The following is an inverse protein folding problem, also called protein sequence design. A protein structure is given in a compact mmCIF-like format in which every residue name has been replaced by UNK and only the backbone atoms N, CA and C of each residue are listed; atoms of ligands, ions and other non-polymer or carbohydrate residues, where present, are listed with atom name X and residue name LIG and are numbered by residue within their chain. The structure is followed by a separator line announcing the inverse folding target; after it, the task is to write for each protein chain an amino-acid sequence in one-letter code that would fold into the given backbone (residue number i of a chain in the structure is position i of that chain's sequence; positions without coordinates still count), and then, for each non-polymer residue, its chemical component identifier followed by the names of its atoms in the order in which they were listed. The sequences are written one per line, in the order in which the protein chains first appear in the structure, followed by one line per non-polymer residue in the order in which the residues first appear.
data_IF_213505805607
#
_entry.id   IF_213505805607
#
_cell.length_a   1.000
_cell.length_b   1.000
_cell.length_c   1.000
_cell.angle_alpha   90.00
_cell.angle_beta   90.00
_cell.angle_gamma   90.00
#
_symmetry.space_group_name_H-M   'P 1'
#
loop_
_entity.id
_entity.type
_entity.pdbx_description
1 polymer ?
#
# COMPACT_ATOMS: atom_id res chain seq x y z
N UNK A 1 -3.73 6.29 14.66
CA UNK A 1 -3.73 5.92 13.18
C UNK A 1 -4.66 4.00 13.53
N UNK A 2 -6.10 4.48 13.00
CA UNK A 2 -7.00 3.16 13.05
C UNK A 2 -6.17 1.73 12.16
N UNK A 3 -6.16 0.67 12.57
CA UNK A 3 -6.11 -0.43 12.18
C UNK A 3 -6.57 -1.07 12.38
N UNK A 4 -7.05 -2.23 11.05
CA UNK A 4 -7.48 -3.21 10.84
C UNK A 4 -6.67 -4.69 9.97
N UNK A 5 -5.89 -5.70 10.80
CA UNK A 5 -5.72 -7.00 10.28
C UNK A 5 -6.21 -7.57 10.25
N UNK A 6 -7.71 -8.13 9.47
CA UNK A 6 -8.38 -9.14 9.62
C UNK A 6 -7.73 -10.96 9.63
N UNK A 7 -6.18 -11.02 8.94
CA UNK A 7 -5.81 -11.71 8.78
C UNK A 7 -4.52 -11.43 8.72
N UNK A 8 -3.31 -12.69 9.08
CA UNK A 8 -2.04 -11.87 9.20
C UNK A 8 -0.63 -12.82 9.00
N UNK A 9 0.45 -13.07 8.07
CA UNK A 9 0.67 -13.50 8.03
C UNK A 9 0.54 -13.45 5.82
N UNK A 10 1.39 -13.81 4.93
CA UNK A 10 1.60 -13.56 3.57
C UNK A 10 3.05 -14.47 2.97
N UNK A 11 2.74 -15.01 1.62
CA UNK A 11 3.67 -15.60 0.89
C UNK A 11 4.47 -14.21 0.10
N UNK A 12 5.82 -15.12 -0.06
CA UNK A 12 6.34 -13.61 -1.04
C UNK A 12 6.07 -14.01 -2.63
N UNK A 13 6.10 -12.98 -3.57
CA UNK A 13 5.67 -12.99 -4.57
C UNK A 13 6.87 -12.62 -5.92
N UNK A 14 7.14 -11.27 -5.45
CA UNK A 14 8.38 -10.30 -5.87
C UNK A 14 9.19 -9.84 -5.28
N UNK A 15 10.50 -9.41 -5.83
CA UNK A 15 11.48 -8.83 -5.21
C UNK A 15 11.20 -7.83 -3.93
N UNK A 16 10.17 -6.98 -4.03
CA UNK A 16 10.38 -6.20 -3.04
C UNK A 16 9.57 -6.95 -1.47
N UNK A 17 9.15 -7.99 -2.03
CA UNK A 17 9.19 -9.04 -0.48
C UNK A 17 10.22 -9.15 0.64
N UNK A 18 11.73 -9.63 -0.20
CA UNK A 18 12.45 -10.44 0.20
C UNK A 18 12.97 -9.64 1.51
N UNK A 19 13.02 -8.81 2.01
CA UNK A 19 13.54 -8.13 3.02
C UNK A 19 11.97 -7.62 3.81
N UNK A 20 11.12 -7.74 3.58
CA UNK A 20 9.75 -7.66 4.34
C UNK A 20 9.68 -7.68 5.16
N UNK A 21 9.41 -6.75 6.35
CA UNK A 21 9.39 -6.49 8.09
C UNK A 21 8.32 -7.21 8.51
N UNK A 22 7.81 -7.44 8.30
CA UNK A 22 6.27 -8.68 8.78
C UNK A 22 7.01 -10.08 8.82
N UNK A 23 8.01 -10.64 7.76
CA UNK A 23 8.63 -11.85 7.94
C UNK A 23 10.16 -11.38 9.05
N UNK A 24 10.95 -10.27 8.96
CA UNK A 24 11.90 -10.07 9.76
C UNK A 24 11.28 -9.82 11.37
N UNK A 25 10.33 -9.27 11.61
CA UNK A 25 9.36 -8.58 12.95
C UNK A 25 8.46 -10.66 13.36
N UNK A 26 8.08 -10.96 12.41
CA UNK A 26 7.54 -12.42 13.15
C UNK A 26 8.86 -13.54 12.75
N UNK A 27 10.19 -13.29 12.62
CA UNK A 27 11.18 -14.16 13.16
C UNK A 27 11.47 -13.51 14.10
N UNK A 28 11.64 -12.98 15.08
CA UNK A 28 12.02 -12.51 16.28
C UNK A 28 10.94 -13.27 17.60
N UNK A 29 9.78 -13.65 16.86
CA UNK A 29 8.54 -14.62 17.66
C UNK A 29 9.16 -15.74 17.52
N UNK A 30 9.45 -16.87 16.87
CA UNK A 30 9.49 -17.77 16.37
C UNK A 30 8.66 -17.62 14.94
N UNK A 31 7.76 -17.37 14.29
CA UNK A 31 6.41 -17.42 13.79
C UNK A 31 6.56 -17.64 12.40
N UNK A 32 6.12 -18.51 11.73
CA UNK A 32 6.07 -18.58 10.36
C UNK A 32 5.39 -17.59 9.79
N UNK A 33 5.48 -16.83 9.19
CA UNK A 33 4.54 -15.53 8.11
C UNK A 33 3.80 -16.27 7.00
N UNK A 34 4.49 -16.89 6.68
CA UNK A 34 4.14 -18.08 5.35
C UNK A 34 2.66 -18.91 5.70
N UNK A 35 2.37 -19.39 6.98
CA UNK A 35 1.47 -19.49 7.28
C UNK A 35 0.08 -18.55 7.40
N UNK A 36 -0.74 -18.21 6.20
CA UNK A 36 -1.63 -17.20 6.13
C UNK A 36 -2.86 -17.62 7.69
N UNK A 37 -3.23 -16.92 8.61
CA UNK A 37 -3.97 -17.24 9.53
C UNK A 37 -4.99 -15.96 9.73
N UNK A 38 -6.39 -16.19 10.03
CA UNK A 38 -7.65 -15.08 10.48
C UNK A 38 -6.87 -14.63 12.13
N UNK A 39 -6.87 -13.47 11.93
CA UNK A 39 -6.86 -13.50 13.32
C UNK A 39 -8.13 -12.42 14.11
N UNK A 40 -7.85 -12.12 15.75
CA UNK A 40 -8.87 -12.08 16.40
C UNK A 40 -9.23 -11.06 16.60
N UNK A 41 -8.94 -10.22 15.34
CA UNK A 41 -9.30 -8.59 15.01
C UNK A 41 -10.44 -9.04 13.71
N UNK A 42 -10.69 -10.84 13.25
CA UNK A 42 -11.48 -10.48 11.80
C UNK A 42 -12.91 -9.50 12.07
N UNK A 43 -13.52 -9.92 13.05
CA UNK A 43 -14.90 -8.89 13.39
C UNK A 43 -14.72 -7.48 13.85
N UNK A 44 -13.71 -7.08 13.67
CA UNK A 44 -13.18 -5.61 14.03
C UNK A 44 -14.11 -4.37 13.62
N UNK A 45 -14.12 -4.14 12.78
CA UNK A 45 -15.01 -3.27 12.19
C UNK A 45 -16.66 -3.43 12.46
N UNK A 46 -16.88 -4.38 13.37
CA UNK A 46 -18.60 -4.77 13.07
C UNK A 46 -18.56 -4.99 14.42
N UNK A 47 -17.56 -4.91 15.29
CA UNK A 47 -17.94 -5.31 16.87
C UNK A 47 -18.23 -4.38 17.45
N UNK A 48 -19.55 -4.46 18.43
CA UNK A 48 -19.67 -3.24 19.29
C UNK A 48 -19.53 -3.20 20.66
N UNK A 49 -19.61 -2.08 21.61
CA UNK A 49 -19.56 -2.08 22.80
C UNK A 49 -20.91 -2.54 23.64
N UNK A 50 -20.97 -2.09 25.25
CA UNK A 50 -22.17 -2.47 25.52
C UNK A 50 -22.74 -1.35 25.12
N UNK A 51 -22.31 -0.09 24.83
CA UNK A 51 -23.71 0.81 24.54
C UNK A 51 -24.13 0.57 22.88
N UNK A 52 -23.84 -0.52 22.03
CA UNK A 52 -23.99 -0.46 20.82
C UNK A 52 -23.21 -0.23 19.66
N UNK A 53 -22.42 0.88 20.06
CA UNK A 53 -21.11 1.64 19.50
C UNK A 53 -20.16 0.45 18.96
N UNK A 54 -20.33 0.97 17.91
CA UNK A 54 -19.14 0.15 17.38
C UNK A 54 -17.22 0.39 17.95
N UNK A 55 -16.91 -0.51 18.06
CA UNK A 55 -15.14 -0.46 18.73
C UNK A 55 -14.31 0.02 18.11
N UNK A 56 -14.71 -0.16 16.48
CA UNK A 56 -13.16 0.78 15.53
C UNK A 56 -14.04 1.75 15.38
N UNK A 57 -13.50 3.00 15.62
CA UNK A 57 -13.83 4.36 15.70
C UNK A 57 -13.04 4.95 14.40
N UNK A 58 -13.68 5.91 13.50
CA UNK A 58 -12.85 6.77 12.53
C UNK A 58 -11.94 7.47 13.68
N UNK A 59 -10.19 7.54 13.08
CA UNK A 59 -8.75 8.24 13.29
C UNK A 59 -7.98 8.23 12.41
N UNK A 60 -8.10 9.53 11.98
CA UNK A 60 -7.47 9.91 11.05
C UNK A 60 -8.41 9.52 9.47
N UNK A 61 -7.98 9.43 8.20
CA UNK A 61 -8.40 9.45 7.25
C UNK A 61 -8.84 7.90 6.48
N UNK A 62 -8.11 7.21 7.57
CA UNK A 62 -8.14 5.95 6.78
C UNK A 62 -7.65 5.14 8.22
N UNK A 63 -8.97 3.87 7.97
CA UNK A 63 -8.20 2.50 8.41
C UNK A 63 -7.40 1.53 7.77
N UNK A 64 -5.97 2.01 8.00
CA UNK A 64 -5.16 0.73 7.59
C UNK A 64 -5.50 -0.65 7.34
N UNK A 65 -5.59 -1.33 6.80
CA UNK A 65 -6.12 -2.44 6.21
C UNK A 65 -5.32 -3.58 5.94
N UNK A 66 -5.00 -4.92 6.76
CA UNK A 66 -3.71 -5.93 6.05
C UNK A 66 -2.57 -5.14 5.72
N UNK A 67 -2.11 -4.56 7.19
CA UNK A 67 -0.90 -4.05 6.70
C UNK A 67 0.25 -5.18 7.44
N UNK A 68 -0.22 -6.18 8.15
CA UNK A 68 0.53 -7.39 8.26
C UNK A 68 0.01 -8.91 7.53
N UNK A 69 -0.45 -8.50 6.24
CA UNK A 69 -0.78 -9.35 5.32
C UNK A 69 -0.78 -8.65 3.55
N UNK A 70 -1.53 -9.37 3.07
CA UNK A 70 -1.82 -9.15 1.58
C UNK A 70 -3.56 -9.08 1.60
N UNK A 71 -4.63 -8.63 1.42
CA UNK A 71 -5.76 -8.75 1.34
C UNK A 71 -6.23 -9.58 0.34
N UNK A 72 -5.95 -9.04 -0.90
CA UNK A 72 -5.82 -10.27 -2.05
C UNK A 72 -5.04 -11.82 -1.82
N UNK A 73 -4.38 -12.37 -0.91
CA UNK A 73 -3.64 -13.36 -0.52
C UNK A 73 -4.77 -14.42 -0.72
N UNK A 74 -4.35 -15.82 -1.47
CA UNK A 74 -5.13 -16.86 -1.77
C UNK A 74 -5.59 -17.55 -0.78
N UNK A 75 -5.46 -17.60 0.41
CA UNK A 75 -5.28 -18.04 2.02
C UNK A 75 -6.57 -17.31 2.20
N UNK A 76 -6.75 -16.18 2.12
CA UNK A 76 -7.79 -15.30 2.42
C UNK A 76 -8.87 -15.39 2.53
N UNK A 77 -8.96 -16.30 0.38
CA UNK A 77 -9.91 -16.66 -0.24
C UNK A 77 -12.15 -16.80 0.79
N UNK A 78 -11.05 -17.13 1.72
CA UNK A 78 -12.81 -17.89 2.04
C UNK A 78 -13.17 -16.67 3.59
N UNK A 79 -12.34 -15.96 3.82
CA UNK A 79 -13.04 -15.05 4.60
C UNK A 79 -13.33 -13.48 3.99
N UNK A 80 -12.52 -13.25 3.04
CA UNK A 80 -12.76 -12.07 1.84
C UNK A 80 -14.31 -11.50 1.95
N UNK A 81 -14.96 -12.68 1.33
CA UNK A 81 -16.74 -12.25 1.19
C UNK A 81 -17.20 -11.67 2.26
N UNK A 82 -16.83 -12.03 4.08
CA UNK A 82 -17.17 -11.23 4.56
C UNK A 82 -16.60 -10.13 5.46
N UNK A 83 -14.74 -9.83 4.58
CA UNK A 83 -14.50 -8.59 5.04
C UNK A 83 -14.85 -7.91 4.52
N UNK A 84 -15.21 -7.95 2.98
CA UNK A 84 -15.91 -6.74 2.02
C UNK A 84 -17.64 -6.30 2.60
N UNK A 85 -18.25 -7.25 2.99
CA UNK A 85 -19.31 -7.47 3.94
C UNK A 85 -19.00 -6.34 4.90
N UNK A 86 -18.22 -6.12 5.79
CA UNK A 86 -17.83 -5.48 6.83
C UNK A 86 -17.67 -4.18 6.64
N UNK A 87 -16.95 -4.22 5.49
CA UNK A 87 -15.76 -2.27 4.74
C UNK A 87 -17.59 -1.87 4.30
N UNK A 88 -18.86 -2.48 3.74
CA UNK A 88 -19.73 -2.31 2.86
C UNK A 88 -20.99 -1.10 4.01
N UNK A 89 -20.78 -2.46 5.42
CA UNK A 89 -21.62 -1.90 6.28
C UNK A 89 -20.78 -0.63 7.29
N UNK A 90 -19.62 -0.03 6.91
CA UNK A 90 -18.85 0.79 7.54
C UNK A 90 -18.61 2.05 6.97
N UNK A 91 -19.75 2.16 6.30
CA UNK A 91 -19.64 3.56 5.10
C UNK A 91 -19.31 4.80 5.82
N UNK A 92 -19.26 4.63 7.48
CA UNK A 92 -18.61 5.75 8.24
C UNK A 92 -17.12 5.70 8.03
N UNK A 93 -16.68 4.73 8.14
CA UNK A 93 -14.95 4.11 7.89
C UNK A 93 -14.34 4.02 6.29
N UNK A 94 -13.35 5.09 5.76
CA UNK A 94 -12.54 4.82 4.94
C UNK A 94 -11.62 3.67 5.02
N UNK A 95 -11.40 2.51 4.27
CA UNK A 95 -10.62 1.67 4.02
C UNK A 95 -9.47 1.91 3.55
N UNK A 96 -8.05 1.45 3.72
CA UNK A 96 -6.91 1.67 2.84
C UNK A 96 -6.13 0.67 2.98
N UNK A 97 -5.81 -0.09 1.93
CA UNK A 97 -4.88 -1.13 1.61
C UNK A 97 -3.82 -1.32 0.63
N UNK A 98 -3.07 -2.01 0.93
CA UNK A 98 -1.51 -2.37 -0.51
C UNK A 98 -1.87 -3.29 -1.12
N UNK A 99 -1.53 -3.29 -1.95
CA UNK A 99 -0.94 -4.73 -2.26
C UNK A 99 -0.65 -5.02 -3.42
N UNK A 100 0.10 -6.20 -3.51
CA UNK A 100 1.18 -6.76 -4.93
C UNK A 100 0.60 -7.93 -5.42
N UNK A 101 -0.83 -8.31 -5.36
CA UNK A 101 -2.02 -9.40 -6.11
C UNK A 101 -3.01 -8.53 -6.48
N UNK A 102 -2.68 -7.52 -7.68
CA UNK A 102 -3.88 -7.01 -8.66
C UNK A 102 -4.80 -7.91 -8.81
N UNK A 103 -3.80 -9.14 -9.65
CA UNK A 103 -4.68 -10.08 -10.38
C UNK A 103 -5.65 -10.95 -9.93
N UNK A 104 -5.77 -10.63 -8.58
CA UNK A 104 -6.74 -11.73 -7.51
C UNK A 104 -7.65 -10.99 -7.00
N UNK A 105 -8.25 -9.43 -7.48
CA UNK A 105 -9.22 -8.43 -7.33
C UNK A 105 -10.51 -9.14 -7.70
N UNK A 106 -10.71 -10.02 -8.39
CA UNK A 106 -12.10 -10.35 -8.97
C UNK A 106 -12.29 -11.80 -7.76
N UNK A 107 -11.25 -11.89 -7.54
CA UNK A 107 -11.67 -13.55 -6.58
C UNK A 107 -12.12 -13.13 -5.14
N UNK A 108 -13.40 -13.68 -4.56
CA UNK A 108 -14.43 -13.29 -3.58
C UNK A 108 -14.76 -12.10 -4.03
N UNK A 109 -15.04 -11.72 -4.75
CA UNK A 109 -15.71 -10.00 -5.04
C UNK A 109 -16.98 -9.88 -4.55
N UNK A 110 -17.68 -9.23 -3.66
CA UNK A 110 -19.20 -9.11 -3.74
C UNK A 110 -19.83 -9.38 -5.40
N UNK A 111 -20.87 -9.38 -5.24
CA UNK A 111 -21.82 -9.22 -6.06
C UNK A 111 -22.84 -8.12 -6.54
N UNK A 112 -22.40 -7.48 -5.36
CA UNK A 112 -22.96 -5.71 -5.26
C UNK A 112 -21.94 -4.50 -5.05
N UNK A 113 -20.61 -5.34 -6.09
CA UNK A 113 -19.50 -4.36 -5.87
C UNK A 113 -19.68 -3.22 -6.79
N UNK A 114 -20.56 -3.50 -8.08
CA UNK A 114 -20.21 -2.13 -9.21
C UNK A 114 -19.46 -1.56 -9.89
N UNK A 115 -19.17 -0.47 -9.86
CA UNK A 115 -18.13 0.32 -10.05
C UNK A 115 -17.31 0.58 -8.90
N UNK A 116 -17.67 0.11 -8.02
CA UNK A 116 -16.21 0.07 -6.34
C UNK A 116 -16.98 0.79 -5.15
N UNK A 117 -16.47 0.24 -4.37
CA UNK A 117 -16.90 1.35 -2.99
C UNK A 117 -16.56 2.01 -2.43
N UNK A 118 -17.03 3.65 -2.11
CA UNK A 118 -16.63 4.76 -2.52
C UNK A 118 -15.71 5.18 -1.13
N UNK A 119 -15.95 4.03 0.25
CA UNK A 119 -15.27 4.11 1.38
C UNK A 119 -14.13 3.06 1.16
N UNK A 120 -13.23 2.31 -0.43
CA UNK A 120 -12.27 1.96 -0.32
C UNK A 120 -11.40 2.28 -1.23
N UNK A 121 -10.46 2.26 -0.57
CA UNK A 121 -8.69 3.00 -1.51
C UNK A 121 -8.35 1.82 -1.32
N UNK A 122 -7.57 1.41 -2.15
CA UNK A 122 -6.85 0.10 -2.86
C UNK A 122 -5.46 0.86 -3.55
N UNK A 123 -4.74 0.69 -2.90
CA UNK A 123 -2.84 0.96 -3.68
C UNK A 123 -2.11 -0.40 -4.20
N UNK A 124 -1.99 -0.11 -5.28
CA UNK A 124 -0.93 -0.64 -5.82
C UNK A 124 0.48 -0.84 -5.74
N UNK A 125 1.39 -1.68 -5.24
CA UNK A 125 3.12 -2.25 -4.86
C UNK A 125 3.44 -1.90 -6.51
N UNK A 126 4.64 -1.45 -6.73
CA UNK A 126 5.19 -1.40 -8.01
C UNK A 126 6.38 -1.14 -8.11
N UNK A 127 7.52 -1.93 -7.20
CA UNK A 127 8.80 -1.80 -6.85
C UNK A 127 9.79 -1.70 -7.60
N UNK A 128 10.01 -1.82 -8.80
CA UNK A 128 10.98 -1.38 -10.52
C UNK A 128 9.88 -2.02 -11.61
N UNK A 129 10.65 -1.33 -12.20
CA UNK A 129 9.83 -1.22 -13.63
C UNK A 129 9.13 -2.22 -14.23
N UNK A 130 9.68 -3.84 -13.98
CA UNK A 130 9.29 -5.39 -14.49
C UNK A 130 8.09 -4.77 -13.67
N UNK A 131 7.94 -5.15 -12.11
CA UNK A 131 6.54 -5.40 -11.53
C UNK A 131 5.79 -4.09 -11.78
N UNK A 132 5.97 -2.88 -12.16
CA UNK A 132 5.05 -1.84 -12.90
C UNK A 132 4.29 -2.22 -14.35
N UNK A 133 5.35 -2.56 -15.12
CA UNK A 133 4.86 -3.19 -16.58
C UNK A 133 3.57 -4.06 -16.50
N UNK A 134 4.14 -5.31 -14.90
CA UNK A 134 3.33 -6.87 -14.95
C UNK A 134 1.50 -5.82 -14.66
N UNK A 135 1.44 -4.69 -13.25
CA UNK A 135 0.50 -4.80 -12.43
C UNK A 135 -0.43 -4.09 -12.99
N UNK A 136 0.34 -2.64 -13.86
CA UNK A 136 -0.20 -1.15 -13.82
C UNK A 136 -1.34 -1.47 -14.35
N UNK A 137 -1.10 -2.61 -16.06
CA UNK A 137 -2.39 -2.00 -17.21
C UNK A 137 -3.46 -2.71 -16.49
N UNK A 138 -3.80 -4.32 -16.09
CA UNK A 138 -4.09 -4.97 -15.00
C UNK A 138 -4.92 -3.95 -14.12
N UNK A 139 -4.38 -3.33 -13.10
CA UNK A 139 -4.95 -2.86 -11.70
C UNK A 139 -5.53 -1.34 -12.18
N UNK A 140 -4.76 -0.62 -13.48
CA UNK A 140 -5.75 0.77 -13.98
C UNK A 140 -7.05 0.40 -14.12
N UNK A 141 -7.28 -0.73 -14.63
CA UNK A 141 -8.68 -0.91 -15.36
C UNK A 141 -9.72 -1.95 -14.20
N UNK A 142 -9.17 -2.05 -13.00
CA UNK A 142 -9.92 -2.46 -12.25
C UNK A 142 -11.22 -1.70 -11.57
N UNK A 143 -12.82 -2.14 -11.94
CA UNK A 143 -13.73 -1.34 -11.02
C UNK A 143 -13.30 -0.83 -9.09
N UNK A 144 -12.41 0.07 -9.57
CA UNK A 144 -12.06 0.64 -7.89
C UNK A 144 -12.10 2.21 -8.38
N UNK A 145 -12.81 2.83 -7.26
CA UNK A 145 -12.78 4.01 -7.28
C UNK A 145 -11.81 4.89 -6.56
N UNK A 146 -11.45 4.84 -5.36
CA UNK A 146 -9.86 5.31 -4.79
C UNK A 146 -8.57 4.60 -5.46
N UNK A 147 -8.23 5.02 -6.57
CA UNK A 147 -6.08 3.80 -6.62
C UNK A 147 -5.46 4.97 -6.49
N UNK A 148 -4.14 4.48 -5.77
CA UNK A 148 -3.02 4.62 -5.69
C UNK A 148 -1.95 3.51 -5.93
N UNK A 149 -0.21 4.18 -6.30
CA UNK A 149 0.25 3.53 -6.24
C UNK A 149 1.38 3.93 -5.54
N UNK A 150 1.94 2.84 -5.34
CA UNK A 150 3.26 2.85 -4.38
C UNK A 150 4.61 2.09 -4.82
N UNK A 151 5.36 2.96 -4.68
CA UNK A 151 6.88 2.32 -5.37
C UNK A 151 7.58 2.22 -3.74
N UNK A 152 7.41 1.38 -2.99
CA UNK A 152 8.11 1.08 -1.61
C UNK A 152 7.98 -0.53 -1.21
N UNK A 153 9.12 -1.54 -1.02
CA UNK A 153 10.60 -0.24 -1.47
C UNK A 153 10.79 -0.24 -2.97
N UNK A 154 11.22 1.21 -2.66
CA UNK A 154 11.85 1.58 -4.29
C UNK A 154 13.11 0.91 -4.44
N UNK A 155 13.44 0.10 -5.89
CA UNK A 155 13.99 -0.91 -6.20
C UNK A 155 15.08 -0.73 -7.19
N UNK A 156 14.51 0.77 -8.35
CA UNK A 156 14.84 1.36 -9.52
C UNK A 156 14.39 1.92 -10.06
N UNK A 157 14.86 2.63 -11.03
CA UNK A 157 13.86 4.45 -11.50
C UNK A 157 12.79 3.38 -12.07
N UNK A 158 11.81 3.63 -12.02
CA UNK A 158 10.57 3.98 -12.78
C UNK A 158 9.78 4.40 -13.55
N UNK A 159 9.47 4.43 -15.04
CA UNK A 159 8.59 5.25 -15.87
C UNK A 159 7.52 4.80 -16.28
N UNK A 160 6.35 5.40 -15.56
CA UNK A 160 4.85 5.62 -15.30
C UNK A 160 4.40 6.54 -16.51
N UNK A 161 4.79 7.34 -17.28
CA UNK A 161 4.06 8.55 -18.13
C UNK A 161 3.30 7.33 -19.20
N UNK A 162 3.52 6.11 -19.38
CA UNK A 162 2.48 5.78 -20.13
C UNK A 162 1.38 5.83 -19.74
N UNK A 163 1.18 5.17 -18.24
CA UNK A 163 0.55 5.37 -17.13
C UNK A 163 -0.51 6.22 -17.13
N UNK A 164 0.40 6.98 -17.13
CA UNK A 164 -0.09 8.57 -16.10
C UNK A 164 -1.02 9.06 -18.06
N UNK A 165 -0.36 9.24 -18.96
CA UNK A 165 -0.98 9.93 -19.94
C UNK A 165 -2.36 9.09 -20.09
N UNK A 166 -2.89 7.68 -19.99
CA UNK A 166 -3.84 7.36 -19.78
C UNK A 166 -5.03 7.68 -18.57
N UNK A 167 -4.55 7.58 -17.61
CA UNK A 167 -4.76 7.19 -16.11
C UNK A 167 -4.81 7.93 -14.62
N UNK A 168 -4.39 8.93 -15.73
CA UNK A 168 -3.83 10.19 -14.27
C UNK A 168 -5.21 10.55 -13.56
N UNK A 169 -6.29 10.95 -14.55
CA UNK A 169 -7.93 11.28 -13.50
C UNK A 169 -8.17 10.15 -12.56
N UNK A 170 -7.84 9.03 -12.62
CA UNK A 170 -7.96 8.03 -11.86
C UNK A 170 -6.94 7.39 -10.59
N UNK A 171 -6.00 8.27 -10.89
CA UNK A 171 -4.77 7.82 -10.08
C UNK A 171 -4.93 9.07 -8.91
N UNK A 172 -4.72 8.75 -7.50
CA UNK A 172 -5.02 9.79 -6.65
C UNK A 172 -3.91 10.42 -6.19
N UNK A 173 -2.97 9.44 -5.95
CA UNK A 173 -1.61 9.45 -5.46
C UNK A 173 -0.55 8.84 -5.76
N UNK A 174 0.68 9.11 -5.94
CA UNK A 174 2.00 8.08 -6.13
C UNK A 174 2.73 8.15 -5.39
N UNK A 175 3.10 6.86 -4.47
CA UNK A 175 3.87 7.18 -3.15
C UNK A 175 5.69 6.81 -3.56
N UNK A 176 6.74 6.88 -3.20
CA UNK A 176 7.49 6.50 -3.35
C UNK A 176 8.27 6.68 -1.88
N UNK A 177 8.79 5.26 -1.61
CA UNK A 177 9.85 5.06 -0.56
C UNK A 177 11.13 3.72 0.00
N UNK A 178 12.05 3.88 0.49
CA UNK A 178 13.18 3.43 0.37
C UNK A 178 12.89 1.96 1.17
N UNK A 179 13.55 1.07 1.06
CA UNK A 179 13.39 -0.58 2.25
C UNK A 179 14.24 0.28 3.62
N UNK A 180 13.34 -0.77 4.19
CA UNK A 180 13.69 -0.59 5.70
C UNK A 180 14.71 -1.68 6.68
N UNK A 181 15.36 -1.61 7.82
CA UNK A 181 16.02 -2.68 8.14
C UNK A 181 17.21 -2.77 8.01
N UNK A 182 18.12 -3.52 8.65
CA UNK A 182 19.76 -3.43 8.40
C UNK A 182 20.29 -4.28 7.04
N UNK A 183 19.39 -5.12 6.03
CA UNK A 183 19.41 -5.73 4.93
C UNK A 183 18.90 -4.91 3.91
N UNK A 184 18.69 -3.45 4.20
CA UNK A 184 17.80 -2.83 3.24
C UNK A 184 18.59 -2.23 1.89
N UNK A 185 17.96 -2.52 0.98
CA UNK A 185 18.83 -1.90 -0.26
C UNK A 185 18.62 -0.50 -0.55
N UNK A 186 19.54 -0.28 -1.38
CA UNK A 186 19.51 1.19 -2.02
C UNK A 186 18.60 1.55 -2.34
N UNK A 187 18.35 2.92 -2.46
CA UNK A 187 17.11 3.66 -2.51
C UNK A 187 18.01 5.03 -3.12
N UNK A 188 18.03 5.08 -4.59
CA UNK A 188 18.41 6.34 -5.28
C UNK A 188 17.46 7.43 -5.02
N UNK A 189 18.14 8.75 -4.22
CA UNK A 189 17.33 10.11 -4.76
C UNK A 189 16.31 10.38 -6.45
N UNK A 190 16.97 9.72 -6.96
CA UNK A 190 17.50 10.58 -8.49
C UNK A 190 16.03 9.88 -8.61
N UNK A 191 15.97 8.27 -8.02
CA UNK A 191 15.37 7.61 -8.61
C UNK A 191 13.15 8.27 -8.39
N UNK A 192 13.59 9.25 -7.29
CA UNK A 192 12.04 9.26 -6.30
C UNK A 192 12.07 10.69 -7.56
N UNK A 193 12.99 11.68 -7.11
CA UNK A 193 12.73 12.60 -8.03
C UNK A 193 12.43 12.43 -9.57
N UNK A 194 12.62 11.23 -10.30
CA UNK A 194 12.60 10.50 -11.42
C UNK A 194 10.84 10.75 -11.81
N UNK A 195 10.08 9.39 -10.82
CA UNK A 195 8.61 9.87 -10.59
C UNK A 195 8.14 10.75 -9.95
N UNK A 196 8.34 11.93 -9.65
CA UNK A 196 8.51 13.12 -8.91
C UNK A 196 8.02 14.02 -10.00
N UNK A 197 8.70 14.19 -10.92
CA UNK A 197 8.30 14.91 -12.28
C UNK A 197 7.52 14.14 -13.25
N UNK A 198 7.02 12.77 -13.69
CA UNK A 198 5.98 12.10 -14.10
C UNK A 198 5.09 12.38 -13.60
N UNK A 199 4.54 13.12 -12.20
CA UNK A 199 3.92 13.29 -11.57
C UNK A 199 3.50 14.31 -11.33
N UNK A 200 4.27 15.52 -11.41
CA UNK A 200 4.07 16.56 -11.91
C UNK A 200 3.61 16.97 -13.32
N UNK A 201 4.41 16.20 -14.33
CA UNK A 201 3.75 15.99 -15.92
C UNK A 201 2.24 16.43 -16.15
N UNK A 202 1.95 15.24 -15.62
CA UNK A 202 -0.10 14.75 -15.43
C UNK A 202 -0.95 15.45 -14.27
N UNK A 203 -0.21 16.01 -13.49
CA UNK A 203 -1.26 16.90 -12.19
C UNK A 203 -1.40 15.50 -11.52
N UNK A 204 -0.98 14.37 -11.16
CA UNK A 204 -1.16 13.57 -9.90
C UNK A 204 -0.53 14.01 -8.64
N UNK A 205 -1.26 13.86 -7.65
CA UNK A 205 -0.01 13.76 -6.38
C UNK A 205 1.12 13.02 -5.94
N UNK A 206 1.87 13.60 -5.46
CA UNK A 206 3.17 12.71 -5.50
C UNK A 206 3.53 12.71 -4.07
N UNK A 207 4.29 11.62 -3.00
CA UNK A 207 4.26 11.74 -1.75
C UNK A 207 5.58 11.14 -1.48
N UNK A 208 6.67 11.83 -0.97
CA UNK A 208 7.97 10.84 -0.91
C UNK A 208 7.75 10.79 0.85
N UNK A 209 7.37 9.04 1.26
CA UNK A 209 7.78 8.94 1.96
C UNK A 209 8.35 8.49 3.08
N UNK A 210 9.34 8.19 2.67
CA UNK A 210 10.45 7.53 3.56
C UNK A 210 11.69 7.23 2.61
N UNK A 211 12.90 7.39 2.92
CA UNK A 211 14.27 7.68 2.44
C UNK A 211 14.67 6.03 2.34
N UNK A 212 14.25 5.15 3.23
CA UNK A 212 14.64 4.08 3.91
C UNK A 212 15.89 4.23 4.57
N UNK A 213 16.53 2.80 4.89
CA UNK A 213 17.84 3.00 5.73
C UNK A 213 18.82 2.81 4.81
N UNK A 214 19.60 2.71 3.62
CA UNK A 214 20.01 2.66 2.33
C UNK A 214 19.53 3.82 1.76
N UNK A 215 19.84 5.40 1.44
CA UNK A 215 19.88 6.19 1.21
C UNK A 215 21.13 6.45 0.14
N UNK A 216 20.38 6.95 -1.37
CA UNK A 216 21.52 7.36 -2.36
C UNK A 216 21.31 8.83 -2.56
N UNK A 217 22.66 9.45 -2.84
CA UNK A 217 22.22 10.52 -3.27
C UNK A 217 23.84 11.64 -3.85
N UNK A 218 23.28 11.58 -5.42
CA UNK A 218 24.62 11.64 -5.99
C UNK A 218 25.51 10.64 -5.73
N UNK A 219 26.62 10.80 -5.00
CA UNK A 219 27.82 9.89 -5.30
C UNK A 219 27.81 8.95 -3.94
N UNK A 220 26.91 9.93 -2.70
CA UNK A 220 27.01 9.53 -1.39
C UNK A 220 25.87 8.38 -1.33
N UNK A 221 26.08 7.60 -0.42
CA UNK A 221 25.45 6.57 0.40
C UNK A 221 25.33 7.07 1.88
N UNK A 222 24.37 7.11 2.40
CA UNK A 222 23.62 7.56 3.70
C UNK A 222 23.04 6.24 4.47
N UNK A 223 23.56 5.31 5.66
CA UNK A 223 22.71 5.03 6.18
C UNK A 223 22.28 6.12 7.27
N UNK A 224 20.75 5.85 7.36
CA UNK A 224 19.81 6.46 8.19
C UNK A 224 18.77 5.53 8.85
N UNK A 225 19.14 5.95 10.43
CA UNK A 225 18.46 5.66 11.54
C UNK A 225 16.70 5.70 10.99
N UNK A 226 16.18 4.82 11.42
CA UNK A 226 14.63 4.02 11.51
C UNK A 226 13.82 5.44 11.81
N UNK A 227 14.09 6.34 12.91
CA UNK A 227 12.93 7.54 13.72
C UNK A 227 13.60 8.82 13.11
N UNK A 228 14.65 8.64 12.07
CA UNK A 228 14.76 9.89 10.78
C UNK A 228 14.18 9.68 9.44
N UNK A 229 14.26 8.59 9.00
CA UNK A 229 13.97 8.05 7.80
C UNK A 229 12.66 8.76 7.13
N UNK A 230 11.30 9.05 7.75
CA UNK A 230 10.51 9.83 7.08
C UNK A 230 10.60 11.13 7.77
N UNK A 231 11.02 12.16 8.92
CA UNK A 231 11.85 13.48 8.68
C UNK A 231 12.61 13.77 7.83
N UNK A 232 13.36 12.88 7.38
CA UNK A 232 14.48 13.03 6.44
C UNK A 232 13.76 13.58 5.06
N UNK A 233 12.79 12.31 4.50
CA UNK A 233 11.95 12.63 3.18
C UNK A 233 11.17 13.48 3.61
N UNK A 234 10.40 14.05 4.50
CA UNK A 234 10.02 14.97 4.62
C UNK A 234 10.73 16.67 4.55
N UNK A 235 11.77 16.83 5.10
CA UNK A 235 13.21 17.64 4.84
C UNK A 235 13.16 18.13 3.45
N UNK A 236 13.12 16.66 2.34
CA UNK A 236 13.21 16.80 1.05
C UNK A 236 12.28 18.31 0.28
N UNK A 237 11.40 17.82 0.97
CA UNK A 237 10.47 19.10 0.12
C UNK A 237 9.97 18.90 -1.21
N UNK A 238 9.77 17.88 -1.29
CA UNK A 238 9.43 17.22 -3.68
C UNK A 238 8.01 16.77 -2.96
N UNK A 239 7.22 16.75 -2.24
CA UNK A 239 6.03 16.58 -2.00
C UNK A 239 5.06 17.67 -3.51
N UNK A 240 4.26 16.87 -3.74
CA UNK A 240 3.38 17.62 -4.74
C UNK A 240 1.97 17.06 -5.13
N UNK A 241 0.93 18.27 -4.55
CA UNK A 241 -0.10 17.69 -4.47
C UNK A 241 -0.45 18.72 -6.13
N UNK A 242 -1.33 17.73 -6.73
CA UNK A 242 -2.21 17.71 -7.97
C UNK A 242 -3.52 18.30 -7.50
N UNK A 243 -4.51 18.89 -8.95
CA UNK A 243 -5.22 19.71 -8.75
C UNK A 243 -6.51 18.45 -9.03
N UNK A 244 -7.24 18.14 -8.00
CA UNK A 244 -8.41 17.02 -8.34
C UNK A 244 -9.29 18.02 -9.07
N UNK A 245 -9.31 17.26 -10.17
CA UNK A 245 -10.24 17.50 -10.43
C UNK A 245 -12.38 17.62 -10.15
#
# INVERSE_FOLDING_TARGET
MATWNPWHGCTKISPGCYHCYVYRRDAEFGKDTSVVSKTASFNLPVKKNRKGEYKLQPDGDYVYTCFTSDFFHPAADEWRKKAWAMMKERDDLNFFFVTKRPERFSVSLPDDWGDGYENVHICCTCENQRMTDKRLPLFLELPIRHKSIIHEPMLGSINIRPYLAQYHDCIEEVTCGGESGEEARICDYAWILNTMMQCVEYNVSFHFKQTGAKFKRGNRVYQIDRKDQLTQARKAGIDFQGAQN
#
